data_IF_986155803444
#
_entry.id   IF_986155803444
#
_cell.length_a   1.000
_cell.length_b   1.000
_cell.length_c   1.000
_cell.angle_alpha   90.00
_cell.angle_beta   90.00
_cell.angle_gamma   90.00
#
_symmetry.space_group_name_H-M   'P 1'
#
loop_
_entity.id
_entity.type
_entity.pdbx_description
1 polymer ?
#
# COMPACT_ATOMS: atom_id res chain seq x y z
N UNK A 1 -5.33 -13.68 -25.24
CA UNK A 1 -4.25 -12.64 -24.43
C UNK A 1 -5.86 -11.80 -23.34
N UNK A 2 -6.82 -11.97 -23.80
CA UNK A 2 -7.98 -11.32 -22.76
C UNK A 2 -8.44 -12.08 -21.97
N UNK A 3 -8.53 -12.99 -21.76
CA UNK A 3 -8.71 -14.02 -20.38
C UNK A 3 -7.25 -14.41 -19.59
N UNK A 4 -6.26 -14.46 -20.20
CA UNK A 4 -4.75 -14.29 -19.22
C UNK A 4 -4.96 -12.77 -18.42
N UNK A 5 -5.13 -11.83 -19.10
CA UNK A 5 -5.06 -10.62 -18.60
C UNK A 5 -6.07 -10.24 -17.41
N UNK A 6 -7.48 -11.05 -17.74
CA UNK A 6 -8.21 -11.05 -16.50
C UNK A 6 -7.90 -12.21 -15.55
N UNK A 7 -7.10 -13.14 -15.72
CA UNK A 7 -7.01 -13.96 -14.36
C UNK A 7 -5.96 -13.08 -14.02
N UNK A 8 -4.62 -12.61 -14.38
CA UNK A 8 -4.09 -11.82 -13.79
C UNK A 8 -4.65 -10.62 -12.68
N UNK A 9 -5.31 -9.63 -12.87
CA UNK A 9 -5.83 -8.69 -11.93
C UNK A 9 -6.81 -9.72 -11.20
N UNK A 10 -7.93 -10.66 -11.38
CA UNK A 10 -8.28 -11.75 -10.42
C UNK A 10 -7.18 -11.95 -8.73
N UNK A 11 -6.28 -12.55 -9.95
CA UNK A 11 -5.21 -12.82 -8.70
C UNK A 11 -4.57 -12.17 -7.96
N UNK A 12 -4.61 -10.38 -8.29
CA UNK A 12 -4.10 -9.31 -7.74
C UNK A 12 -5.39 -9.05 -6.73
N UNK A 13 -6.74 -9.15 -7.06
CA UNK A 13 -7.74 -9.13 -6.51
C UNK A 13 -7.75 -10.32 -4.62
N UNK A 14 -7.78 -11.04 -5.36
CA UNK A 14 -7.71 -12.34 -4.24
C UNK A 14 -6.61 -12.28 -3.58
N UNK A 15 -5.48 -11.79 -3.67
CA UNK A 15 -4.08 -11.22 -2.89
C UNK A 15 -4.47 -9.96 -1.89
N UNK A 16 -4.94 -9.11 -2.55
CA UNK A 16 -5.58 -8.05 -1.76
C UNK A 16 -6.72 -7.97 -0.64
N UNK A 17 -7.47 -9.24 -1.19
CA UNK A 17 -8.55 -9.59 -0.03
C UNK A 17 -8.04 -10.08 1.30
N UNK A 18 -6.87 -11.29 1.07
CA UNK A 18 -5.70 -11.56 2.06
C UNK A 18 -5.28 -10.70 2.95
N UNK A 19 -4.63 -9.89 1.81
CA UNK A 19 -3.71 -8.92 3.06
C UNK A 19 -4.61 -7.95 3.95
N UNK A 20 -5.86 -7.82 3.30
CA UNK A 20 -6.69 -6.55 4.30
C UNK A 20 -6.95 -7.42 5.08
N UNK A 21 -7.34 -8.78 5.34
CA UNK A 21 -7.97 -9.59 6.40
C UNK A 21 -6.58 -9.36 7.97
N UNK A 22 -5.10 -9.34 7.17
CA UNK A 22 -4.45 -9.24 8.13
C UNK A 22 -4.44 -8.13 9.10
N UNK A 23 -4.96 -6.59 8.10
CA UNK A 23 -5.16 -5.77 8.68
C UNK A 23 -6.18 -5.20 10.10
N UNK A 24 -5.89 -5.04 11.08
CA UNK A 24 -6.46 -4.23 12.34
C UNK A 24 -6.66 -3.11 12.27
N UNK A 25 -7.64 -2.85 12.75
CA UNK A 25 -8.41 -1.59 13.31
C UNK A 25 -7.54 -0.28 13.96
N UNK A 26 -6.91 0.66 13.52
CA UNK A 26 -5.74 1.54 14.31
C UNK A 26 -4.52 1.42 13.62
N UNK A 27 -4.19 0.05 12.70
CA UNK A 27 -2.81 -0.11 12.35
C UNK A 27 -2.08 1.22 11.41
N UNK A 28 -1.07 1.03 12.30
CA UNK A 28 0.26 1.85 11.04
C UNK A 28 0.93 0.83 10.46
N UNK A 29 1.20 1.06 9.10
CA UNK A 29 1.68 0.38 7.96
C UNK A 29 2.70 0.97 7.50
N UNK A 30 3.96 0.41 8.02
CA UNK A 30 5.06 0.86 7.72
C UNK A 30 5.58 0.02 5.54
N UNK A 31 5.50 0.35 4.86
CA UNK A 31 5.96 -0.03 3.34
C UNK A 31 7.36 0.06 3.06
N UNK A 32 7.86 -0.01 1.86
CA UNK A 32 8.79 -0.03 1.23
C UNK A 32 9.22 -0.09 -0.53
N UNK A 33 9.59 0.86 -1.35
CA UNK A 33 9.71 0.63 -2.69
C UNK A 33 7.75 1.09 -2.88
N UNK A 34 7.53 0.61 -4.14
CA UNK A 34 6.74 0.32 -4.75
C UNK A 34 6.08 -1.17 -5.15
N UNK A 35 4.64 -1.21 -4.23
CA UNK A 35 4.42 -2.87 -4.15
C UNK A 35 3.00 -3.19 -5.07
N UNK A 36 3.32 -2.42 -6.09
CA UNK A 36 2.31 -2.79 -7.13
C UNK A 36 0.62 -2.85 -7.03
N UNK A 37 -0.19 -3.45 -7.60
CA UNK A 37 -1.77 -3.80 -7.41
C UNK A 37 -1.58 -4.01 -6.29
N UNK A 38 -1.57 -5.28 -5.99
CA UNK A 38 -2.19 -6.24 -5.21
C UNK A 38 -1.84 -5.29 -3.57
N UNK A 39 -0.89 -4.59 -3.31
CA UNK A 39 -0.59 -3.81 -2.09
C UNK A 39 -1.39 -2.65 -1.70
N UNK A 40 -1.42 -1.83 -3.15
CA UNK A 40 -2.72 -0.78 -3.26
C UNK A 40 -3.79 -0.96 -3.06
N UNK A 41 -4.30 -2.29 -3.86
CA UNK A 41 -5.87 -2.97 -3.17
C UNK A 41 -5.78 -3.73 -2.17
N UNK A 42 -4.63 -3.86 -1.59
CA UNK A 42 -4.86 -4.48 -0.33
C UNK A 42 -5.24 -2.98 1.17
N UNK A 43 -5.17 -2.02 0.83
CA UNK A 43 -5.05 -1.00 1.68
C UNK A 43 -6.26 -0.23 1.24
N UNK A 44 -6.78 -0.37 0.28
CA UNK A 44 -8.16 0.10 -0.22
C UNK A 44 -9.62 -0.72 0.15
N UNK A 45 -9.07 -1.98 0.21
CA UNK A 45 -10.03 -2.98 0.66
C UNK A 45 -10.39 -3.16 2.29
N UNK A 46 -9.27 -2.18 2.99
CA UNK A 46 -8.46 -2.70 4.36
C UNK A 46 -9.31 -1.10 4.51
N UNK A 47 -9.57 0.12 3.96
CA UNK A 47 -9.96 1.28 4.43
C UNK A 47 -11.48 1.55 3.54
N UNK A 48 -11.66 0.66 3.01
CA UNK A 48 -13.35 0.79 2.55
C UNK A 48 -14.05 -0.08 3.48
N UNK A 49 -12.99 -0.95 4.51
CA UNK A 49 -13.34 -2.14 5.39
C UNK A 49 -14.11 -1.45 6.34
N UNK A 50 -13.81 0.13 6.71
CA UNK A 50 -14.08 0.93 7.51
C UNK A 50 -12.98 0.98 8.61
N UNK A 51 -11.61 0.15 8.40
CA UNK A 51 -10.51 0.45 9.17
C UNK A 51 -9.38 1.74 9.02
N UNK A 52 -9.69 2.03 10.30
CA UNK A 52 -8.65 3.55 10.28
C UNK A 52 -7.07 3.20 10.52
N UNK A 53 -6.56 2.98 9.45
CA UNK A 53 -5.32 2.79 8.87
C UNK A 53 -4.28 4.30 8.73
N UNK A 54 -2.90 4.31 8.89
CA UNK A 54 -2.40 5.14 8.79
C UNK A 54 -0.56 4.55 8.14
N UNK A 55 -0.36 5.18 6.33
CA UNK A 55 0.46 4.34 5.75
C UNK A 55 1.80 5.02 6.21
N UNK A 56 2.89 4.97 6.56
CA UNK A 56 4.54 5.28 6.07
C UNK A 56 5.39 4.97 5.25
N UNK A 57 5.47 5.75 4.43
CA UNK A 57 5.85 5.57 3.26
C UNK A 57 7.27 6.05 2.84
N UNK A 58 8.81 5.36 2.87
CA UNK A 58 10.52 5.64 2.69
C UNK A 58 10.45 5.79 1.19
N UNK A 59 10.81 7.50 1.50
CA UNK A 59 10.91 7.84 -0.18
C UNK A 59 11.40 6.66 -1.06
N UNK A 60 12.67 5.89 -0.80
CA UNK A 60 13.42 4.55 -1.34
C UNK A 60 13.86 5.43 -2.68
N UNK A 61 15.02 5.87 -2.40
CA UNK A 61 16.24 5.88 -2.91
C UNK A 61 17.23 5.20 -3.86
N UNK A 62 17.69 5.34 -4.97
CA UNK A 62 17.71 6.21 -5.33
C UNK A 62 16.36 6.67 -6.27
N UNK A 63 15.24 5.90 -6.88
CA UNK A 63 14.59 6.18 -7.89
C UNK A 63 13.52 6.99 -7.15
N UNK A 64 13.37 7.08 -5.90
CA UNK A 64 11.85 7.54 -5.37
C UNK A 64 10.53 7.08 -5.83
N UNK A 65 10.35 5.89 -5.58
CA UNK A 65 9.47 4.94 -5.86
C UNK A 65 8.01 5.22 -4.56
N UNK A 66 8.82 5.37 -3.41
CA UNK A 66 8.18 5.70 -2.60
C UNK A 66 7.09 6.96 -2.76
N UNK A 67 8.20 7.84 -2.97
CA UNK A 67 7.68 9.53 -2.76
C UNK A 67 6.75 9.77 -4.55
N UNK A 68 6.91 8.72 -5.40
CA UNK A 68 6.19 9.19 -6.50
C UNK A 68 5.57 8.33 -7.23
N UNK A 69 5.77 7.08 -6.82
CA UNK A 69 4.53 6.30 -6.77
C UNK A 69 3.52 6.02 -5.40
N UNK A 70 4.55 5.27 -4.64
CA UNK A 70 3.40 4.99 -3.60
C UNK A 70 2.56 5.59 -2.80
N UNK A 71 2.99 7.16 -2.27
CA UNK A 71 2.48 8.00 -1.10
C UNK A 71 1.36 8.67 -2.13
N UNK A 72 1.61 9.09 -3.72
CA UNK A 72 0.41 9.57 -4.28
C UNK A 72 -0.29 8.41 -3.92
N UNK A 73 -0.27 6.91 -4.61
CA UNK A 73 -1.12 6.42 -5.13
C UNK A 73 -2.23 6.26 -3.85
N UNK A 74 -1.60 6.02 -2.49
CA UNK A 74 -2.14 6.18 -0.94
C UNK A 74 -2.95 6.97 -1.03
N UNK A 75 -2.41 8.42 -1.25
CA UNK A 75 -2.92 9.67 -1.20
C UNK A 75 -4.68 9.94 -1.70
N UNK A 76 -4.26 9.21 -3.08
CA UNK A 76 -5.03 9.36 -4.12
C UNK A 76 -6.93 8.55 -3.49
N UNK A 77 -6.42 7.75 -2.80
CA UNK A 77 -7.12 6.78 -2.18
C UNK A 77 -8.18 7.14 -0.90
N UNK A 78 -7.54 8.56 -0.62
CA UNK A 78 -7.99 9.03 0.91
C UNK A 78 -7.16 8.83 1.69
N UNK A 79 -6.39 7.88 1.81
CA UNK A 79 -6.08 6.97 3.23
C UNK A 79 -4.70 8.27 3.53
N UNK A 80 -4.80 7.86 5.01
CA UNK A 80 -4.07 9.01 5.55
C UNK A 80 -2.16 8.29 5.26
N UNK A 81 -1.35 8.73 4.77
CA UNK A 81 -0.27 8.88 4.34
C UNK A 81 1.25 9.46 4.85
N UNK A 82 1.97 9.19 5.33
CA UNK A 82 3.26 10.30 5.55
C UNK A 82 4.55 9.71 4.67
N UNK A 83 5.50 10.59 4.10
CA UNK A 83 6.13 10.06 3.29
C UNK A 83 7.42 10.47 4.04
N UNK A 84 8.56 9.32 4.67
CA UNK A 84 9.93 9.58 5.69
C UNK A 84 11.17 9.39 4.92
N UNK A 85 12.16 9.90 5.30
CA UNK A 85 13.81 9.40 4.60
C UNK A 85 13.84 8.01 5.04
N UNK A 86 14.64 7.34 3.96
CA UNK A 86 14.77 5.78 4.03
C UNK A 86 15.49 5.59 5.21
N UNK A 87 16.33 6.27 6.31
CA UNK A 87 16.50 6.56 7.32
C UNK A 87 15.36 6.19 8.42
N UNK A 88 14.65 6.77 8.26
CA UNK A 88 13.58 7.20 9.33
C UNK A 88 12.85 5.56 9.90
N UNK A 89 12.71 4.72 8.69
CA UNK A 89 12.31 3.36 9.39
C UNK A 89 12.45 2.83 10.52
N UNK A 90 13.54 3.01 11.04
CA UNK A 90 14.16 2.31 12.17
C UNK A 90 13.59 3.32 13.72
N UNK A 91 13.16 4.78 13.80
CA UNK A 91 12.86 5.41 14.44
C UNK A 91 11.56 5.21 14.54
N UNK A 92 10.99 5.14 13.35
CA UNK A 92 8.71 4.85 13.97
C UNK A 92 8.71 2.61 14.41
N UNK A 93 9.95 2.40 14.59
CA UNK A 93 9.20 0.94 15.07
C UNK A 93 9.85 0.84 16.85
#
# INVERSE_FOLDING_TARGET
MAEARRQVYADYISRARFGAELIADGDGILTMCFAEAAFILTLALAHEAGKRIHVYVPETRPYLQGAKLTAPSIHELGIPVTLIGDNMASYLL
#
